data_IF_922703876940
#
_entry.id   IF_922703876940
#
_cell.length_a   1.000
_cell.length_b   1.000
_cell.length_c   1.000
_cell.angle_alpha   90.00
_cell.angle_beta   90.00
_cell.angle_gamma   90.00
#
_symmetry.space_group_name_H-M   'P 1'
#
loop_
_entity.id
_entity.type
_entity.pdbx_description
1 polymer ?
#
# COMPACT_ATOMS: atom_id res chain seq x y z
N UNK A 1 41.43 -60.03 -63.69
CA UNK A 1 41.47 -61.04 -62.95
C UNK A 1 41.81 -60.01 -61.16
N UNK A 2 41.00 -60.75 -60.75
CA UNK A 2 40.69 -60.70 -59.42
C UNK A 2 40.15 -60.18 -58.30
N UNK A 3 39.16 -60.36 -57.69
CA UNK A 3 38.13 -59.83 -57.11
C UNK A 3 38.23 -59.10 -55.73
N UNK A 4 37.67 -58.24 -55.05
CA UNK A 4 37.31 -57.70 -53.89
C UNK A 4 36.27 -56.87 -53.26
N UNK A 5 35.41 -56.54 -52.55
CA UNK A 5 33.90 -56.72 -52.79
C UNK A 5 34.02 -55.70 -51.40
N UNK A 6 32.83 -54.67 -51.04
CA UNK A 6 32.22 -54.70 -49.73
C UNK A 6 32.38 -52.89 -49.98
N UNK A 7 32.17 -51.79 -49.03
CA UNK A 7 30.92 -51.92 -48.02
C UNK A 7 30.24 -50.91 -48.07
N UNK A 8 28.95 -50.80 -48.08
CA UNK A 8 27.84 -49.31 -47.33
C UNK A 8 27.60 -48.80 -46.16
N UNK A 9 28.03 -48.03 -46.05
CA UNK A 9 27.15 -47.33 -44.72
C UNK A 9 26.29 -46.62 -44.72
N UNK A 10 24.98 -46.62 -44.47
CA UNK A 10 23.92 -45.40 -44.47
C UNK A 10 23.85 -45.15 -43.06
N UNK A 11 24.36 -43.81 -42.71
CA UNK A 11 24.05 -43.14 -41.08
C UNK A 11 22.77 -42.59 -41.41
N UNK A 12 21.91 -43.04 -40.94
CA UNK A 12 20.33 -42.86 -40.24
C UNK A 12 20.63 -41.86 -38.80
N UNK A 13 20.35 -40.92 -39.17
CA UNK A 13 20.52 -39.70 -37.86
C UNK A 13 18.92 -39.55 -37.56
N UNK A 14 18.58 -40.58 -36.20
CA UNK A 14 17.49 -40.45 -35.39
C UNK A 14 17.99 -39.34 -34.12
N UNK A 15 17.26 -38.14 -35.31
CA UNK A 15 17.22 -36.73 -33.95
C UNK A 15 16.31 -37.29 -33.27
N UNK A 16 16.57 -37.38 -32.07
CA UNK A 16 16.15 -37.22 -30.75
C UNK A 16 15.87 -36.10 -30.20
N UNK A 17 14.47 -35.31 -30.56
CA UNK A 17 13.97 -33.86 -30.43
C UNK A 17 13.76 -34.59 -28.87
N UNK A 18 14.44 -34.42 -28.12
CA UNK A 18 14.28 -33.70 -26.30
C UNK A 18 13.30 -32.75 -26.70
N UNK A 19 12.19 -33.40 -26.12
CA UNK A 19 10.94 -31.87 -25.54
C UNK A 19 11.93 -31.46 -24.52
N UNK A 20 11.80 -30.18 -24.83
CA UNK A 20 12.61 -29.51 -24.08
C UNK A 20 11.41 -28.65 -23.45
N UNK A 21 11.20 -29.35 -22.18
CA UNK A 21 10.18 -28.76 -21.23
C UNK A 21 10.65 -27.48 -20.94
N UNK A 22 9.58 -26.74 -21.50
CA UNK A 22 9.33 -24.98 -21.37
C UNK A 22 8.61 -25.12 -20.07
N UNK A 23 9.39 -25.08 -19.16
CA UNK A 23 8.57 -24.87 -17.63
C UNK A 23 7.80 -23.88 -17.60
N UNK A 24 6.48 -23.96 -16.99
CA UNK A 24 5.49 -23.22 -17.00
C UNK A 24 5.97 -21.98 -16.69
N UNK A 25 5.33 -21.14 -17.33
CA UNK A 25 6.08 -19.44 -16.64
C UNK A 25 5.43 -19.15 -15.53
N UNK A 26 5.81 -18.81 -14.39
CA UNK A 26 5.34 -18.56 -12.61
C UNK A 26 4.12 -18.16 -12.53
N UNK A 27 2.97 -18.67 -12.46
CA UNK A 27 1.92 -17.67 -12.74
C UNK A 27 1.88 -17.09 -11.13
N UNK A 28 2.40 -15.61 -11.12
CA UNK A 28 2.18 -14.63 -10.09
C UNK A 28 0.26 -14.18 -10.32
N UNK A 29 -0.04 -14.55 -8.56
CA UNK A 29 -1.62 -13.98 -8.58
C UNK A 29 -1.17 -12.97 -7.08
N UNK A 30 -2.16 -12.27 -6.89
CA UNK A 30 -2.03 -11.11 -5.97
C UNK A 30 -3.40 -12.17 -5.16
N UNK A 31 -3.14 -12.54 -3.37
CA UNK A 31 -3.40 -13.26 -2.43
C UNK A 31 -4.10 -11.57 -1.68
N UNK A 32 -5.47 -11.53 -1.45
CA UNK A 32 -6.22 -10.62 -0.54
C UNK A 32 -6.39 -11.46 1.11
N UNK A 33 -6.64 -10.27 2.09
CA UNK A 33 -7.01 -11.55 3.08
C UNK A 33 -7.77 -9.55 4.08
N UNK A 34 -9.19 -9.96 4.01
CA UNK A 34 -9.64 -8.72 4.40
C UNK A 34 -9.34 -8.53 6.11
N UNK A 35 -9.14 -7.40 6.61
CA UNK A 35 -9.29 -7.04 7.85
C UNK A 35 -11.11 -7.31 8.46
N UNK A 36 -11.00 -7.24 9.65
CA UNK A 36 -12.40 -7.25 10.37
C UNK A 36 -11.91 -6.38 11.99
N UNK A 37 -12.89 -5.38 11.88
CA UNK A 37 -13.16 -4.28 11.10
C UNK A 37 -12.14 -3.83 9.86
N UNK A 38 -12.87 -3.40 8.78
CA UNK A 38 -12.03 -3.08 7.34
C UNK A 38 -12.05 -1.68 8.02
N UNK A 39 -12.24 -0.93 8.56
CA UNK A 39 -12.65 0.71 8.74
C UNK A 39 -12.36 0.73 10.18
N UNK A 40 -11.44 1.71 10.01
CA UNK A 40 -11.48 2.16 12.07
C UNK A 40 -11.56 3.39 11.87
N UNK A 41 -12.31 4.21 12.84
CA UNK A 41 -12.57 5.58 12.77
C UNK A 41 -11.67 5.88 13.70
N UNK A 42 -11.11 7.84 13.40
CA UNK A 42 -10.27 8.38 13.55
C UNK A 42 -10.85 9.54 14.26
N UNK A 43 -10.48 10.28 15.45
CA UNK A 43 -10.58 11.41 15.91
C UNK A 43 -10.00 11.71 16.75
N UNK A 44 -9.61 12.88 16.04
CA UNK A 44 -7.86 13.92 17.57
C UNK A 44 -8.78 15.33 17.40
N UNK A 45 -8.96 16.13 18.35
CA UNK A 45 -9.46 17.61 18.37
C UNK A 45 -10.24 17.90 17.82
N UNK A 46 -10.19 18.19 16.67
CA UNK A 46 -10.90 19.00 15.45
C UNK A 46 -10.69 18.10 14.22
N UNK A 47 -9.79 17.41 14.35
CA UNK A 47 -9.52 16.25 13.26
C UNK A 47 -10.17 15.13 12.97
N UNK A 48 -11.42 14.74 12.26
CA UNK A 48 -11.77 13.72 11.87
C UNK A 48 -11.84 12.56 10.62
N UNK A 49 -11.69 11.43 11.03
CA UNK A 49 -11.80 10.97 9.46
C UNK A 49 -11.87 8.93 10.18
N UNK A 50 -11.69 8.68 9.50
CA UNK A 50 -11.29 6.89 9.20
C UNK A 50 -9.99 6.29 8.41
N UNK A 51 -9.14 5.45 8.84
CA UNK A 51 -8.85 3.85 8.08
C UNK A 51 -10.67 3.41 7.69
N UNK A 52 -10.46 3.06 6.47
CA UNK A 52 -11.04 2.41 5.46
C UNK A 52 -10.72 1.43 4.30
N UNK A 53 -11.72 0.64 4.07
CA UNK A 53 -11.33 -0.56 3.38
C UNK A 53 -10.04 -1.66 3.22
N UNK A 54 -9.41 -1.29 4.73
CA UNK A 54 -8.16 -2.31 5.34
C UNK A 54 -8.16 -3.57 4.54
N UNK A 55 -7.31 -3.91 3.98
CA UNK A 55 -7.06 -5.46 3.75
C UNK A 55 -5.49 -5.52 3.28
N UNK A 56 -4.74 -6.72 3.23
CA UNK A 56 -3.59 -6.99 3.42
C UNK A 56 -3.84 -7.48 1.86
N UNK A 57 -2.87 -7.35 1.59
CA UNK A 57 -2.13 -8.34 -0.21
C UNK A 57 -0.91 -8.73 -0.20
N UNK A 58 -0.51 -9.88 -0.80
CA UNK A 58 0.31 -10.69 -0.95
C UNK A 58 0.50 -11.32 -2.07
N UNK A 59 1.28 -11.38 -2.97
CA UNK A 59 1.92 -12.17 -4.05
C UNK A 59 2.48 -13.11 -4.23
N UNK A 60 1.82 -14.30 -5.07
CA UNK A 60 2.54 -15.51 -4.75
C UNK A 60 2.53 -16.26 -5.88
N UNK A 61 3.79 -17.18 -6.00
CA UNK A 61 3.91 -17.96 -7.42
C UNK A 61 2.61 -18.61 -6.92
N UNK A 62 1.73 -19.20 -7.84
CA UNK A 62 0.44 -20.13 -7.28
C UNK A 62 0.78 -21.66 -7.67
N UNK A 63 2.32 -21.85 -8.33
CA UNK A 63 2.32 -23.22 -8.42
C UNK A 63 3.08 -23.47 -7.29
N UNK A 64 4.07 -23.18 -7.24
CA UNK A 64 4.83 -23.20 -5.65
C UNK A 64 4.20 -22.69 -4.83
N UNK A 65 3.27 -21.92 -4.28
CA UNK A 65 2.91 -20.87 -3.37
C UNK A 65 4.46 -20.57 -2.36
N UNK A 66 5.11 -19.88 -3.29
CA UNK A 66 6.15 -19.14 -2.47
C UNK A 66 5.80 -17.79 -2.65
N UNK A 67 6.07 -16.79 -1.76
CA UNK A 67 6.35 -15.56 -1.58
C UNK A 67 6.67 -14.83 -2.29
N UNK A 68 6.18 -14.16 -3.82
CA UNK A 68 6.92 -13.49 -4.43
C UNK A 68 6.96 -11.73 -4.12
N UNK A 69 5.98 -11.30 -3.62
CA UNK A 69 6.10 -9.82 -2.79
C UNK A 69 5.28 -10.03 -1.63
N UNK A 70 6.36 -9.75 -1.14
CA UNK A 70 5.62 -9.41 0.99
C UNK A 70 4.59 -8.74 0.98
N UNK A 71 4.02 -9.12 2.15
CA UNK A 71 2.53 -8.53 2.22
C UNK A 71 2.77 -7.12 2.47
N UNK A 72 1.65 -6.29 2.08
CA UNK A 72 1.27 -5.41 2.39
C UNK A 72 -0.01 -5.03 2.93
N UNK A 73 -0.04 -3.56 3.39
CA UNK A 73 -1.61 -3.11 4.25
C UNK A 73 -2.30 -1.88 2.83
N UNK A 74 -3.40 -2.69 2.72
CA UNK A 74 -3.92 -0.95 1.45
C UNK A 74 -5.07 -0.70 2.38
N UNK A 75 -5.57 0.22 2.13
CA UNK A 75 -6.84 1.06 2.14
C UNK A 75 -6.31 2.53 1.93
N UNK A 76 -7.37 3.22 2.82
CA UNK A 76 -7.50 4.95 2.56
C UNK A 76 -7.79 5.78 4.05
N UNK A 77 -7.10 6.29 4.21
CA UNK A 77 -6.97 7.83 5.15
C UNK A 77 -7.87 8.54 4.55
N UNK A 78 -9.18 8.79 5.39
CA UNK A 78 -10.42 9.94 4.93
C UNK A 78 -9.93 11.28 6.44
N UNK A 79 -9.73 12.20 6.03
CA UNK A 79 -9.72 12.95 7.05
C UNK A 79 -10.89 14.37 6.40
N UNK A 80 -11.03 15.08 7.77
CA UNK A 80 -11.46 16.01 7.52
C UNK A 80 -11.30 17.10 8.34
N UNK A 81 -11.33 18.00 8.32
CA UNK A 81 -11.45 19.77 9.58
C UNK A 81 -12.53 20.17 10.21
N UNK A 82 -12.91 19.94 11.48
CA UNK A 82 -14.32 20.02 11.53
C UNK A 82 -13.91 21.75 12.39
N UNK A 83 -12.35 21.76 12.13
CA UNK A 83 -12.40 23.34 13.27
C UNK A 83 -12.86 24.33 12.20
N UNK A 84 -13.99 25.35 13.12
CA UNK A 84 -14.33 26.61 11.99
C UNK A 84 -12.91 27.59 12.19
N UNK A 85 -11.93 27.96 12.31
CA UNK A 85 -10.76 28.97 12.65
C UNK A 85 -9.58 28.60 12.97
N UNK A 86 -9.12 27.31 12.45
CA UNK A 86 -7.78 26.35 11.91
C UNK A 86 -8.05 26.34 10.95
N UNK A 87 -6.73 26.13 10.27
CA UNK A 87 -6.46 25.80 8.99
C UNK A 87 -5.37 24.74 9.82
N UNK A 88 -5.25 23.06 8.84
CA UNK A 88 -4.41 22.37 9.25
C UNK A 88 -3.54 22.18 8.03
N UNK A 89 -2.11 21.66 8.16
CA UNK A 89 -1.31 21.17 7.70
C UNK A 89 -0.77 20.20 7.55
N UNK A 90 -1.17 18.99 7.29
CA UNK A 90 -0.76 17.52 7.19
C UNK A 90 1.04 17.21 7.25
N UNK A 91 1.83 16.64 8.11
CA UNK A 91 2.97 16.91 7.46
C UNK A 91 3.42 15.34 7.56
N UNK A 92 3.28 14.26 8.38
CA UNK A 92 3.36 12.99 8.29
C UNK A 92 2.18 11.94 8.42
N UNK A 93 2.49 10.63 7.67
CA UNK A 93 1.45 9.32 8.79
C UNK A 93 2.15 8.46 8.35
N UNK A 94 2.16 7.29 9.05
CA UNK A 94 2.52 6.28 9.44
C UNK A 94 1.87 5.08 10.38
N UNK A 95 1.81 3.80 9.87
CA UNK A 95 0.91 3.18 10.66
C UNK A 95 2.28 1.82 11.40
N UNK A 96 1.37 1.49 12.55
CA UNK A 96 2.07 0.68 13.50
C UNK A 96 0.87 -0.06 13.94
N UNK A 97 2.01 -1.59 13.63
CA UNK A 97 1.07 -2.61 14.18
C UNK A 97 1.32 -3.32 15.74
N UNK A 98 0.40 -3.98 16.17
CA UNK A 98 -0.06 -4.36 17.59
C UNK A 98 -0.46 -5.48 17.53
N UNK A 99 -0.04 -6.65 18.20
CA UNK A 99 -0.46 -8.12 18.73
C UNK A 99 -1.47 -7.88 19.46
N UNK A 100 -2.43 -9.18 19.70
CA UNK A 100 -3.40 -9.58 20.48
C UNK A 100 -2.76 -9.18 21.86
N UNK A 101 -1.74 -9.22 22.48
CA UNK A 101 -1.14 -9.43 23.80
C UNK A 101 -1.22 -7.72 23.97
N UNK A 102 -1.41 -6.49 22.78
CA UNK A 102 -1.20 -5.34 23.34
C UNK A 102 0.59 -4.54 22.35
N UNK A 103 1.54 -5.82 22.35
CA UNK A 103 3.13 -5.27 21.85
C UNK A 103 3.29 -4.65 20.68
N UNK A 104 4.40 -4.53 20.35
CA UNK A 104 4.08 -3.74 18.86
C UNK A 104 4.48 -5.15 18.26
N UNK A 105 4.37 -4.91 16.88
CA UNK A 105 4.85 -5.83 16.14
C UNK A 105 6.04 -5.32 15.31
N UNK A 106 7.16 -6.11 14.89
CA UNK A 106 8.59 -5.72 14.24
C UNK A 106 8.38 -6.04 12.91
N UNK A 107 9.09 -5.24 11.87
CA UNK A 107 9.01 -5.17 10.62
C UNK A 107 10.40 -5.97 10.43
N UNK A 108 10.60 -6.53 9.02
CA UNK A 108 11.75 -7.21 8.73
C UNK A 108 12.45 -6.19 8.67
N UNK A 109 13.82 -6.67 8.70
CA UNK A 109 14.84 -5.74 8.69
C UNK A 109 15.07 -4.98 6.65
N UNK A 110 15.04 -3.70 6.70
CA UNK A 110 14.65 -3.26 5.51
C UNK A 110 12.95 -2.70 4.99
N UNK A 111 12.16 -3.07 5.99
CA UNK A 111 10.76 -2.53 5.82
C UNK A 111 10.41 -1.87 7.08
N UNK A 112 11.47 -1.19 7.80
CA UNK A 112 10.75 -0.47 8.64
C UNK A 112 9.71 0.76 8.47
N UNK A 113 9.86 1.22 7.46
CA UNK A 113 9.22 2.35 6.51
C UNK A 113 7.55 1.97 6.67
N UNK A 114 6.76 2.29 7.19
CA UNK A 114 5.63 2.39 6.89
C UNK A 114 4.80 3.90 6.92
N UNK A 115 5.47 4.78 6.57
CA UNK A 115 4.99 5.78 6.48
C UNK A 115 4.23 6.14 4.96
N UNK A 116 3.48 7.18 4.61
CA UNK A 116 2.51 6.86 3.52
C UNK A 116 2.39 8.30 3.21
N UNK A 117 2.48 8.70 1.86
CA UNK A 117 2.49 10.07 1.07
C UNK A 117 1.11 10.45 1.31
N UNK A 118 0.34 12.11 2.21
CA UNK A 118 -0.35 12.46 1.89
C UNK A 118 -0.63 13.35 0.98
N UNK A 119 -0.56 13.07 -0.43
CA UNK A 119 -0.88 13.88 -1.48
C UNK A 119 -2.44 14.50 -1.43
N UNK A 120 -2.23 15.41 -1.77
CA UNK A 120 -3.43 16.19 -2.23
C UNK A 120 -3.26 16.99 -3.14
N UNK A 121 -4.04 17.54 -4.39
CA UNK A 121 -3.79 18.21 -5.30
C UNK A 121 -3.81 19.67 -5.30
N UNK A 122 -4.41 19.98 -3.09
CA UNK A 122 -4.45 21.52 -3.02
C UNK A 122 -3.51 21.22 -1.83
N UNK A 123 -2.35 21.33 -1.95
CA UNK A 123 -1.63 21.04 -1.02
C UNK A 123 -1.66 20.36 0.49
N UNK A 124 -1.10 20.01 1.22
CA UNK A 124 -0.84 19.36 2.60
C UNK A 124 -1.85 20.46 3.51
N UNK A 125 -2.54 21.12 3.16
CA UNK A 125 -3.54 21.94 3.70
C UNK A 125 -5.18 21.63 3.79
N UNK A 126 -5.36 21.19 5.07
CA UNK A 126 -7.04 21.18 5.21
C UNK A 126 -7.45 22.57 6.00
N UNK A 127 -8.06 23.61 4.79
CA UNK A 127 -8.83 24.75 5.88
C UNK A 127 -10.32 24.15 6.57
N UNK A 128 -11.26 25.26 7.23
CA UNK A 128 -12.03 24.77 7.99
C UNK A 128 -13.18 23.94 7.56
N UNK A 129 -13.94 22.89 7.36
CA UNK A 129 -14.66 22.40 6.66
C UNK A 129 -14.00 21.00 5.73
N UNK A 130 -12.91 21.49 5.14
CA UNK A 130 -12.50 20.57 3.74
C UNK A 130 -11.85 18.94 4.37
N UNK A 131 -11.74 18.30 3.55
CA UNK A 131 -11.76 16.67 3.48
C UNK A 131 -10.69 16.05 2.80
N UNK A 132 -10.03 15.67 2.97
CA UNK A 132 -8.71 14.73 1.65
C UNK A 132 -9.11 13.26 2.37
N UNK A 133 -8.49 12.84 0.99
CA UNK A 133 -8.47 11.25 1.16
C UNK A 133 -6.91 10.70 0.28
N UNK A 134 -6.23 10.03 1.12
CA UNK A 134 -5.00 9.17 0.82
C UNK A 134 -4.80 8.04 0.95
N UNK A 135 -4.25 7.30 0.10
CA UNK A 135 -3.74 5.93 -0.73
C UNK A 135 -3.31 5.28 0.77
N UNK A 136 -2.92 4.61 1.54
CA UNK A 136 -2.30 3.83 2.40
C UNK A 136 -1.75 2.33 1.80
N UNK A 137 -1.00 2.56 1.08
CA UNK A 137 0.35 1.12 0.68
C UNK A 137 1.66 0.83 1.56
N UNK A 138 1.48 -0.06 2.61
CA UNK A 138 2.66 0.06 3.54
C UNK A 138 2.94 -1.58 3.63
N UNK A 139 4.35 -1.54 4.25
CA UNK A 139 4.35 -2.87 4.23
C UNK A 139 3.64 -3.20 5.51
N UNK A 140 3.25 -4.87 5.40
CA UNK A 140 2.53 -5.63 6.46
C UNK A 140 3.65 -6.58 6.93
N UNK A 141 3.51 -6.47 8.39
CA UNK A 141 4.48 -8.06 9.43
C UNK A 141 4.34 -9.22 8.80
N UNK A 142 5.00 -10.31 7.98
CA UNK A 142 4.42 -11.15 7.22
C UNK A 142 4.05 -11.98 8.65
N UNK A 143 4.92 -12.14 9.56
CA UNK A 143 4.72 -13.14 10.75
C UNK A 143 3.21 -13.18 11.24
N UNK A 144 2.64 -11.52 11.39
CA UNK A 144 1.12 -11.47 11.80
C UNK A 144 -0.05 -11.56 11.08
N UNK A 145 0.77 -11.95 9.38
CA UNK A 145 -0.11 -12.54 8.58
C UNK A 145 -0.23 -14.12 8.82
N UNK A 146 0.72 -14.89 8.78
CA UNK A 146 1.13 -16.33 9.08
C UNK A 146 0.52 -16.52 10.31
N UNK A 147 0.58 -16.25 11.33
CA UNK A 147 0.25 -16.70 13.00
C UNK A 147 -0.84 -16.02 13.47
N UNK A 148 -1.54 -15.05 12.48
CA UNK A 148 -3.07 -14.31 12.70
C UNK A 148 -2.89 -13.67 14.20
N UNK A 149 -1.95 -13.21 14.60
CA UNK A 149 -1.64 -12.69 15.36
C UNK A 149 -1.89 -10.87 15.23
N UNK A 150 -2.68 -10.48 14.73
CA UNK A 150 -2.59 -8.59 14.49
C UNK A 150 -3.62 -8.22 15.10
N UNK A 151 -3.73 -7.76 16.30
CA UNK A 151 -4.66 -7.73 17.29
C UNK A 151 -5.17 -5.97 16.93
N UNK A 152 -4.18 -4.67 16.92
CA UNK A 152 -5.00 -3.22 16.18
C UNK A 152 -3.48 -3.01 15.13
N UNK A 153 -4.17 -1.85 14.49
CA UNK A 153 -3.25 -0.97 13.41
C UNK A 153 -3.68 0.34 14.23
N UNK A 154 -2.69 1.12 14.32
CA UNK A 154 -2.43 2.30 14.79
C UNK A 154 -1.96 3.43 13.77
N UNK A 155 -2.84 4.37 14.34
CA UNK A 155 -2.37 5.52 13.13
C UNK A 155 -1.17 6.72 13.72
N UNK A 156 -0.15 6.95 13.55
CA UNK A 156 0.57 8.18 13.88
C UNK A 156 0.81 8.88 12.97
N UNK A 157 0.39 9.88 13.23
CA UNK A 157 -0.28 11.16 12.70
C UNK A 157 0.30 12.71 12.82
N UNK A 158 1.51 13.16 12.58
CA UNK A 158 1.54 14.68 12.72
C UNK A 158 1.22 15.82 11.66
N UNK A 159 0.51 17.19 12.41
CA UNK A 159 -0.06 18.32 11.77
C UNK A 159 0.45 19.28 12.60
N UNK A 160 0.23 20.70 11.47
CA UNK A 160 1.01 21.58 12.02
C UNK A 160 -1.15 22.34 11.86
N UNK A 161 -1.34 23.28 12.97
CA UNK A 161 -2.79 23.63 13.23
C UNK A 161 -1.77 25.32 13.11
N UNK A 162 -3.01 26.27 12.17
CA UNK A 162 -2.92 27.51 11.71
C UNK A 162 -4.18 28.35 12.18
N UNK A 163 -3.83 29.38 12.66
CA UNK A 163 -4.88 29.92 12.60
C UNK A 163 -5.83 30.11 11.70
N UNK A 164 -7.15 30.76 11.07
CA UNK A 164 -7.80 30.95 10.10
C UNK A 164 -8.74 31.56 10.36
N UNK A 165 -8.52 33.15 9.75
CA UNK A 165 -9.44 34.31 9.67
C UNK A 165 -9.80 34.71 8.45
N UNK A 166 -11.40 34.78 8.54
CA UNK A 166 -11.56 35.68 6.84
C UNK A 166 -11.74 36.85 7.64
N UNK A 167 -11.26 38.19 6.81
CA UNK A 167 -11.45 39.21 7.21
C UNK A 167 -12.12 40.08 5.76
N UNK A 168 -12.93 40.99 5.80
CA UNK A 168 -14.02 41.36 5.14
C UNK A 168 -13.48 43.02 4.61
N UNK A 169 -13.15 43.52 3.47
CA UNK A 169 -13.10 45.03 3.79
C UNK A 169 -14.45 45.71 2.68
N UNK A 170 -14.93 46.76 3.32
CA UNK A 170 -15.92 47.88 2.42
C UNK A 170 -15.42 48.91 1.70
N UNK A 171 -15.17 49.30 0.59
CA UNK A 171 -15.06 50.16 0.40
C UNK A 171 -16.06 51.40 -0.53
N UNK A 172 -16.54 52.28 0.09
CA UNK A 172 -17.29 53.09 0.33
C UNK A 172 -17.09 54.38 -0.99
N UNK A 173 -17.38 53.87 -2.47
CA UNK A 173 -17.29 55.25 -3.79
C UNK A 173 -18.54 56.51 -3.85
N UNK A 174 -18.55 57.55 -4.01
CA UNK A 174 -19.43 58.01 -4.61
C UNK A 174 -18.97 58.96 -5.55
N UNK A 175 -19.60 59.71 -6.96
CA UNK A 175 -19.38 60.32 -7.81
C UNK A 175 -19.00 61.70 -7.77
N UNK A 176 -17.91 61.79 -8.46
CA UNK A 176 -17.34 63.00 -8.44
C UNK A 176 -18.57 64.42 -8.71
N UNK A 177 -18.23 65.73 -8.53
CA UNK A 177 -19.91 66.76 -8.73
C UNK A 177 -19.17 67.39 -9.86
#
# INVERSE_FOLDING_TARGET
MTFATALALSATLAGCTTEQDVGASPRIVEKTFALTPDTLPLGVSFLKGELAGLKVVERINETTKEVVEQPKLRGTLKLRNTAPDQAVRLISAKIGYVDTDGKPITLAEGRQDTSFKLYSYQADRLDPGMGSSHDVDVPFPAAALAGKTLGDIRLEMTYLPTPYREEAVAVRVSLAK
#
